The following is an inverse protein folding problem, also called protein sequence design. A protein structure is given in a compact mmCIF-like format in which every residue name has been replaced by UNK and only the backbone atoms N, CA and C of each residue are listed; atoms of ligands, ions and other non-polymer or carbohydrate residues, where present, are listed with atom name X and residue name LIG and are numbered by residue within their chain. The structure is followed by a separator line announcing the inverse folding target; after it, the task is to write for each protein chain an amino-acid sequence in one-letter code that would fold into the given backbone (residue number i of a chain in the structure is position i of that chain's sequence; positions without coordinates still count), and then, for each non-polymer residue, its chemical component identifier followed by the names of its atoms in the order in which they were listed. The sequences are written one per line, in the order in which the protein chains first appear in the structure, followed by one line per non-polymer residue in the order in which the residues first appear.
data_IF_896992658495
#
_entry.id   IF_896992658495
#
_cell.length_a   1.000
_cell.length_b   1.000
_cell.length_c   1.000
_cell.angle_alpha   90.00
_cell.angle_beta   90.00
_cell.angle_gamma   90.00
#
_symmetry.space_group_name_H-M   'P 1'
#
loop_
_entity.id
_entity.type
_entity.pdbx_description
1 polymer ?
#
# COMPACT_ATOMS: atom_id res chain seq x y z
N UNK A 1 -38.60 0.28 -11.13
CA UNK A 1 -38.33 -1.19 -11.28
C UNK A 1 -37.52 -1.48 -12.99
N UNK A 2 -36.51 -0.90 -12.55
CA UNK A 2 -35.48 -1.77 -13.81
C UNK A 2 -34.38 -3.00 -13.50
N UNK A 3 -35.01 -4.43 -13.90
CA UNK A 3 -33.57 -5.37 -13.70
C UNK A 3 -32.61 -4.91 -14.75
N UNK A 4 -31.44 -5.14 -14.10
CA UNK A 4 -30.41 -5.19 -15.06
C UNK A 4 -30.34 -6.79 -14.70
N UNK A 5 -30.06 -7.44 -15.98
CA UNK A 5 -29.61 -8.54 -15.50
C UNK A 5 -28.39 -9.48 -15.05
N UNK A 6 -28.35 -10.54 -14.51
CA UNK A 6 -26.92 -10.99 -13.90
C UNK A 6 -25.48 -10.49 -15.03
N UNK A 7 -25.04 -9.22 -14.67
CA UNK A 7 -23.19 -9.09 -14.55
C UNK A 7 -23.22 -9.71 -13.35
N UNK A 8 -22.84 -11.08 -13.06
CA UNK A 8 -21.87 -11.32 -11.88
C UNK A 8 -21.32 -10.42 -11.05
N UNK A 9 -21.13 -9.44 -9.70
CA UNK A 9 -20.92 -8.62 -9.19
C UNK A 9 -19.94 -8.02 -9.53
N UNK A 10 -19.04 -7.61 -10.37
CA UNK A 10 -17.79 -7.12 -10.22
C UNK A 10 -17.55 -5.36 -10.16
N UNK A 11 -18.17 -4.98 -9.63
CA UNK A 11 -18.21 -3.64 -9.32
C UNK A 11 -17.66 -3.44 -7.34
N UNK A 12 -16.92 -3.28 -7.60
CA UNK A 12 -16.69 -2.61 -5.79
C UNK A 12 -16.96 -1.56 -5.68
N UNK A 13 -17.36 -0.96 -4.40
CA UNK A 13 -17.95 0.66 -3.95
C UNK A 13 -17.12 0.61 -2.20
N UNK A 14 -16.33 1.14 -1.84
CA UNK A 14 -16.00 1.66 -0.77
C UNK A 14 -15.09 2.58 0.02
N UNK A 15 -14.58 2.74 0.78
CA UNK A 15 -14.30 4.07 1.58
C UNK A 15 -12.62 3.43 1.58
N UNK A 16 -11.59 3.76 1.50
CA UNK A 16 -9.93 3.24 1.30
C UNK A 16 -9.79 3.35 2.42
N UNK A 17 -10.23 4.26 3.96
CA UNK A 17 -9.87 4.19 5.17
C UNK A 17 -10.64 2.66 5.80
N UNK A 18 -11.77 2.86 5.52
CA UNK A 18 -12.76 2.47 6.21
C UNK A 18 -12.21 0.36 5.95
N UNK A 19 -11.73 -0.11 4.77
CA UNK A 19 -11.62 -1.31 3.92
C UNK A 19 -9.81 -1.46 4.34
N UNK A 20 -8.77 -0.33 4.34
CA UNK A 20 -7.68 -0.32 4.68
C UNK A 20 -7.73 -0.78 6.24
N UNK A 21 -8.49 -0.23 6.80
CA UNK A 21 -8.17 -0.61 8.73
C UNK A 21 -8.68 -2.03 8.70
N UNK A 22 -9.55 -3.01 8.12
CA UNK A 22 -9.47 -4.06 8.02
C UNK A 22 -8.93 -4.93 7.74
N UNK A 23 -7.31 -4.57 7.06
CA UNK A 23 -6.49 -5.74 6.07
C UNK A 23 -5.04 -4.94 6.71
N UNK A 24 -5.12 -4.07 7.21
CA UNK A 24 -3.80 -3.76 7.67
C UNK A 24 -3.30 -2.71 6.89
N UNK A 25 -4.11 -1.71 6.25
CA UNK A 25 -3.53 -1.00 5.22
C UNK A 25 -4.25 -1.25 3.61
N UNK A 26 -4.33 -2.68 3.13
CA UNK A 26 -4.23 -3.26 2.09
C UNK A 26 -5.97 -3.00 1.55
N UNK A 27 -6.25 -2.68 0.53
CA UNK A 27 -7.83 -2.52 -0.10
C UNK A 27 -7.73 -3.55 -1.61
N UNK A 28 -6.43 -3.69 -2.33
CA UNK A 28 -6.18 -4.41 -3.33
C UNK A 28 -4.95 -5.21 -3.46
N UNK A 29 -5.59 -6.82 -4.46
CA UNK A 29 -4.12 -7.92 -3.95
C UNK A 29 -4.96 -9.41 -3.96
N UNK A 30 -3.47 -9.63 -4.24
CA UNK A 30 -4.05 -11.89 -4.76
C UNK A 30 -4.73 -12.21 -3.77
N UNK A 31 -4.32 -11.59 -2.11
CA UNK A 31 -4.56 -12.24 -0.50
C UNK A 31 -6.41 -11.67 -0.34
N UNK A 32 -6.88 -10.96 -1.43
CA UNK A 32 -8.66 -10.70 -1.78
C UNK A 32 -9.16 -12.18 -1.70
N UNK A 33 -10.12 -12.57 -0.92
CA UNK A 33 -11.10 -13.60 -1.47
C UNK A 33 -11.70 -13.81 -2.54
N UNK A 34 -11.69 -15.18 -2.98
CA UNK A 34 -12.11 -15.63 -4.43
C UNK A 34 -13.30 -15.14 -5.06
N UNK A 35 -13.54 -14.29 -6.09
CA UNK A 35 -15.28 -13.49 -6.49
C UNK A 35 -14.90 -12.16 -5.72
N UNK A 36 -13.90 -11.62 -5.27
CA UNK A 36 -14.03 -10.24 -4.55
C UNK A 36 -12.66 -9.37 -5.94
N UNK A 37 -13.76 -8.37 -6.45
CA UNK A 37 -13.27 -7.74 -7.37
C UNK A 37 -12.12 -6.82 -7.45
N UNK A 38 -11.98 -6.79 -5.89
CA UNK A 38 -10.32 -6.51 -5.38
C UNK A 38 -9.07 -7.52 -5.74
N UNK A 39 -9.47 -8.83 -5.68
CA UNK A 39 -8.55 -9.92 -5.91
C UNK A 39 -7.87 -9.71 -7.09
N UNK A 40 -6.25 -9.32 -7.27
CA UNK A 40 -5.46 -9.38 -8.35
C UNK A 40 -4.27 -9.78 -7.88
N UNK A 41 -3.80 -10.51 -9.16
CA UNK A 41 -2.46 -10.65 -9.35
C UNK A 41 -1.28 -10.18 -9.90
N UNK A 42 -1.61 -8.75 -10.35
CA UNK A 42 -0.88 -7.78 -10.88
C UNK A 42 -0.59 -6.94 -10.34
N UNK A 43 -1.34 -6.33 -9.23
CA UNK A 43 -1.36 -5.14 -8.73
C UNK A 43 -1.56 -5.34 -7.00
N UNK A 44 -1.06 -4.59 -6.19
CA UNK A 44 -1.21 -5.18 -4.87
C UNK A 44 -1.46 -2.74 -4.15
N UNK A 45 -2.54 -2.29 -3.75
CA UNK A 45 -2.84 -1.47 -3.42
C UNK A 45 -3.35 -1.08 -1.66
N UNK A 46 -2.40 -0.26 -1.34
CA UNK A 46 -2.44 -0.15 0.16
C UNK A 46 -2.88 1.62 0.14
N UNK A 47 -3.32 1.38 1.45
CA UNK A 47 -3.87 2.97 1.94
C UNK A 47 -3.19 3.17 3.21
N UNK A 48 -1.92 4.00 3.37
CA UNK A 48 -1.81 4.30 4.40
C UNK A 48 -1.83 5.13 5.29
N UNK A 49 -1.94 5.25 6.94
CA UNK A 49 -2.33 6.65 7.71
C UNK A 49 -1.39 6.26 8.46
N UNK A 50 -0.50 7.54 9.06
CA UNK A 50 0.38 7.75 9.61
C UNK A 50 0.21 8.85 10.37
N UNK A 51 0.51 8.69 11.99
CA UNK A 51 0.75 9.75 12.92
C UNK A 51 2.30 10.45 12.62
N UNK A 52 1.89 11.66 12.85
CA UNK A 52 3.26 11.86 13.35
C UNK A 52 4.32 11.26 13.99
N UNK A 53 5.56 11.51 13.63
CA UNK A 53 6.74 10.58 13.93
C UNK A 53 6.36 9.10 14.22
N UNK A 54 5.55 8.66 12.97
CA UNK A 54 5.83 7.41 12.94
C UNK A 54 6.66 7.07 11.84
N UNK A 55 7.20 5.54 11.99
CA UNK A 55 8.19 5.36 11.34
C UNK A 55 8.53 3.76 11.21
N UNK A 56 8.70 3.35 9.55
CA UNK A 56 8.92 1.98 9.58
C UNK A 56 10.10 1.47 10.90
N UNK A 57 10.33 0.48 11.76
CA UNK A 57 11.01 0.28 12.66
C UNK A 57 11.80 -1.31 11.66
N UNK A 58 12.02 -1.32 10.55
CA UNK A 58 12.98 -2.35 10.22
C UNK A 58 12.51 -2.09 8.60
N UNK A 59 13.72 -1.77 7.42
CA UNK A 59 13.93 -1.65 6.39
C UNK A 59 13.29 -3.20 5.77
N UNK A 60 12.72 -2.75 4.65
CA UNK A 60 12.70 -3.44 3.65
C UNK A 60 14.18 -4.02 3.15
N UNK A 61 14.24 -5.36 2.64
CA UNK A 61 15.09 -5.61 2.12
C UNK A 61 15.08 -6.61 0.84
N UNK A 62 15.40 -6.58 -0.14
CA UNK A 62 15.18 -7.66 -1.33
C UNK A 62 14.12 -7.35 -1.88
N UNK A 63 13.41 -6.17 -1.89
CA UNK A 63 11.69 -6.04 -2.80
C UNK A 63 11.63 -6.63 -4.08
N UNK A 64 11.25 -7.80 -4.03
CA UNK A 64 10.63 -8.47 -5.66
C UNK A 64 9.92 -7.64 -6.20
N UNK A 65 9.32 -6.58 -5.75
CA UNK A 65 8.29 -5.58 -6.71
C UNK A 65 8.41 -4.24 -6.80
N UNK A 66 8.08 -3.76 -7.84
CA UNK A 66 8.53 -2.24 -7.66
C UNK A 66 7.13 -1.64 -7.35
N UNK A 67 7.49 -0.66 -6.85
CA UNK A 67 6.41 0.40 -6.41
C UNK A 67 6.58 1.73 -6.30
N UNK A 68 5.27 2.33 -6.35
CA UNK A 68 4.97 3.60 -6.49
C UNK A 68 4.01 3.83 -5.02
N UNK A 69 4.61 5.45 -4.49
CA UNK A 69 3.91 5.75 -3.27
C UNK A 69 4.03 7.26 -3.90
N UNK A 70 2.23 7.52 -3.32
CA UNK A 70 1.63 8.62 -3.69
C UNK A 70 2.01 9.28 -2.47
N UNK A 71 1.96 10.48 -1.98
CA UNK A 71 1.60 11.40 -1.23
C UNK A 71 0.25 12.01 -1.41
N UNK A 72 -0.76 11.52 -0.19
CA UNK A 72 -2.34 12.50 -1.00
C UNK A 72 -2.19 13.74 0.43
N UNK A 73 -1.86 13.47 1.95
CA UNK A 73 -1.62 14.52 2.60
C UNK A 73 -0.64 14.42 3.32
N UNK A 74 0.03 15.75 4.12
CA UNK A 74 0.90 15.44 4.92
C UNK A 74 2.49 15.94 5.03
N UNK A 75 3.09 14.98 5.21
CA UNK A 75 4.36 15.52 4.99
C UNK A 75 5.79 14.02 5.36
N UNK A 76 6.12 13.20 4.28
CA UNK A 76 6.47 11.74 4.09
C UNK A 76 7.67 11.35 3.29
N UNK A 77 8.21 11.10 4.34
CA UNK A 77 9.95 10.58 3.95
C UNK A 77 10.27 9.61 3.31
N UNK A 78 10.68 9.09 2.45
CA UNK A 78 10.92 7.50 1.95
C UNK A 78 12.63 7.53 2.09
N UNK A 79 12.99 6.80 3.00
CA UNK A 79 14.87 6.66 2.88
C UNK A 79 15.18 5.43 1.82
N UNK A 80 15.94 5.48 1.15
CA UNK A 80 16.60 4.83 0.51
C UNK A 80 18.09 4.29 0.98
N UNK A 81 18.60 3.74 -0.17
CA UNK A 81 20.17 3.39 0.48
C UNK A 81 20.96 4.71 -0.11
N UNK A 82 21.58 5.51 0.25
CA UNK A 82 22.57 6.61 0.07
C UNK A 82 21.58 7.86 -0.06
N UNK A 83 20.24 8.08 0.26
CA UNK A 83 19.76 9.43 0.09
C UNK A 83 18.26 8.94 0.64
N UNK A 84 17.34 10.07 0.71
CA UNK A 84 16.24 10.18 1.65
C UNK A 84 15.49 11.28 0.49
N UNK A 85 14.30 10.75 0.12
CA UNK A 85 13.12 11.54 -0.53
C UNK A 85 12.20 12.10 0.30
N UNK A 86 12.04 13.34 0.04
CA UNK A 86 10.79 13.91 0.95
C UNK A 86 9.66 14.39 0.24
N UNK A 87 8.56 14.05 0.62
CA UNK A 87 7.20 14.33 -0.35
C UNK A 87 6.63 15.07 0.89
N UNK A 88 6.29 16.72 0.41
CA UNK A 88 5.70 17.45 1.00
C UNK A 88 4.29 18.32 0.79
N UNK A 89 4.15 18.26 -1.16
CA UNK A 89 2.98 18.30 -1.69
C UNK A 89 2.11 17.14 -1.76
N UNK A 90 0.83 17.82 -1.55
CA UNK A 90 -0.12 16.65 -2.32
C UNK A 90 -0.38 16.65 -3.42
N UNK A 91 0.42 15.17 -3.85
CA UNK A 91 0.28 14.51 -5.26
C UNK A 91 1.98 14.35 -5.48
N UNK A 92 3.11 14.59 -4.65
CA UNK A 92 3.98 14.02 -4.67
C UNK A 92 4.33 12.27 -4.48
N UNK A 93 5.35 12.16 -5.96
CA UNK A 93 5.30 10.57 -5.57
C UNK A 93 6.98 9.93 -5.69
N UNK A 94 7.20 8.63 -5.42
CA UNK A 94 8.19 8.32 -5.94
C UNK A 94 7.59 6.59 -6.24
N UNK A 95 8.82 6.05 -7.09
CA UNK A 95 9.04 5.02 -7.69
C UNK A 95 10.24 4.19 -7.73
N UNK A 96 10.44 2.98 -7.28
CA UNK A 96 11.72 2.33 -6.93
C UNK A 96 11.19 1.26 -7.65
N UNK A 97 12.49 0.66 -8.05
CA UNK A 97 12.19 -1.00 -9.09
C UNK A 97 12.48 -2.16 -7.80
N UNK A 98 12.64 -3.12 -8.27
CA UNK A 98 13.17 -4.43 -7.23
C UNK A 98 14.36 -4.26 -7.13
N UNK A 99 14.41 -4.70 -5.74
CA UNK A 99 15.88 -4.93 -5.09
C UNK A 99 16.17 -3.89 -4.28
N UNK A 100 15.43 -2.47 -4.49
CA UNK A 100 15.75 -1.43 -3.85
C UNK A 100 15.02 -1.29 -2.03
N UNK A 101 15.95 -1.64 -1.59
CA UNK A 101 15.62 -1.50 0.25
C UNK A 101 15.08 -0.31 0.20
N UNK A 102 14.04 0.07 1.28
CA UNK A 102 13.70 0.85 1.89
C UNK A 102 13.70 1.01 3.25
N UNK A 103 13.01 2.39 3.88
CA UNK A 103 12.36 2.62 5.16
C UNK A 103 11.44 4.07 4.90
N UNK A 104 10.86 4.20 6.12
CA UNK A 104 10.02 5.72 5.73
C UNK A 104 9.67 6.38 7.23
N UNK A 105 9.28 7.75 7.11
CA UNK A 105 9.17 8.42 8.32
C UNK A 105 8.73 8.97 8.04
N UNK A 106 7.26 9.42 9.06
CA UNK A 106 5.96 10.79 8.78
C UNK A 106 6.71 11.79 9.49
N UNK A 107 6.63 12.82 9.05
CA UNK A 107 7.16 13.80 9.82
C UNK A 107 6.17 14.88 10.12
N UNK A 108 4.58 14.72 9.71
CA UNK A 108 4.07 15.00 10.12
C UNK A 108 2.25 13.94 9.80
N UNK A 109 1.44 13.94 10.09
CA UNK A 109 0.22 12.92 10.46
C UNK A 109 -0.06 13.17 8.30
N UNK A 110 -0.09 12.30 8.19
CA UNK A 110 0.35 11.54 6.45
C UNK A 110 -0.77 10.65 5.96
N UNK A 111 -1.27 10.84 4.84
CA UNK A 111 -1.91 9.79 4.11
C UNK A 111 -1.22 9.71 2.98
N UNK A 112 -0.94 8.00 2.66
CA UNK A 112 -0.22 7.69 1.57
C UNK A 112 -1.03 6.54 0.90
N UNK A 113 -1.04 6.63 -0.71
CA UNK A 113 -1.44 5.21 -1.38
C UNK A 113 0.17 4.71 -2.12
N UNK A 114 0.53 3.71 -1.70
CA UNK A 114 1.15 2.69 -1.93
C UNK A 114 0.82 1.73 -3.21
N UNK A 115 1.10 1.34 -4.39
CA UNK A 115 0.97 0.32 -5.30
C UNK A 115 2.22 -0.30 -5.47
N UNK A 116 2.15 -1.70 -5.68
CA UNK A 116 3.00 -2.56 -5.93
C UNK A 116 2.75 -3.55 -6.99
N UNK A 117 3.98 -3.63 -7.79
CA UNK A 117 3.39 -4.97 -8.97
C UNK A 117 4.64 -5.91 -8.78
N UNK A 118 4.65 -7.05 -9.35
CA UNK A 118 3.22 -8.07 -9.38
C UNK A 118 2.77 -8.11 -7.82
N UNK A 119 1.63 -8.53 -7.91
CA UNK A 119 1.16 -8.94 -6.92
C UNK A 119 1.07 -10.13 -6.58
N UNK A 120 1.95 -10.62 -5.92
CA UNK A 120 2.42 -12.35 -5.68
C UNK A 120 2.64 -12.54 -4.04
N UNK A 121 2.00 -13.67 -3.63
CA UNK A 121 2.35 -14.32 -2.24
C UNK A 121 3.46 -14.15 -1.73
N UNK A 122 4.24 -13.85 -1.18
CA UNK A 122 5.78 -13.83 -0.44
C UNK A 122 6.33 -12.59 -0.29
N UNK A 123 5.60 -11.69 1.24
CA UNK A 123 6.82 -10.99 1.43
C UNK A 123 6.79 -10.54 2.99
N UNK A 124 6.19 -11.76 4.09
CA UNK A 124 5.85 -10.79 5.42
C UNK A 124 7.07 -10.51 5.99
N UNK A 125 7.60 -9.39 6.43
CA UNK A 125 8.45 -9.12 6.60
C UNK A 125 8.51 -9.45 8.56
N UNK A 126 9.38 -10.33 8.63
CA UNK A 126 9.12 -11.07 9.52
C UNK A 126 8.94 -10.21 10.97
N UNK A 127 8.03 -9.94 11.84
CA UNK A 127 8.28 -8.80 12.93
C UNK A 127 6.89 -8.61 13.13
N UNK A 128 5.41 -8.16 12.65
CA UNK A 128 4.24 -7.85 12.74
C UNK A 128 3.66 -9.41 14.27
N UNK A 129 3.39 -8.82 14.99
CA UNK A 129 2.60 -10.18 16.14
C UNK A 129 1.47 -10.36 15.50
N UNK A 130 1.41 -11.92 15.49
CA UNK A 130 0.29 -12.18 14.86
C UNK A 130 0.62 -13.06 13.67
N UNK A 131 1.82 -13.95 13.30
CA UNK A 131 1.39 -15.17 12.57
C UNK A 131 1.13 -16.47 13.02
N UNK A 132 0.42 -17.37 13.02
CA UNK A 132 -0.08 -18.05 13.84
C UNK A 132 1.08 -19.21 14.17
#
# INVERSE_FOLDING_TARGET
MLASGLVGDRVYVGNAGEDAALDRGWILGHFKGVGDPRRSEDVEVKWGIHPRGDARARWVRGEERTALLVLISGRFRVELPGRSVLLERQGDYIVWGRGVDHSWFAEEESVVLTVRWPSVPGYAVDGEPGTP
#
